data_IF_799556210891
#
_entry.id   IF_799556210891
#
_cell.length_a   1.000
_cell.length_b   1.000
_cell.length_c   1.000
_cell.angle_alpha   90.00
_cell.angle_beta   90.00
_cell.angle_gamma   90.00
#
_symmetry.space_group_name_H-M   'P 1'
#
loop_
_entity.id
_entity.type
_entity.pdbx_description
1 polymer ?
#
# COMPACT_ATOMS: atom_id res chain seq x y z
N UNK A 1 13.02 15.11 -23.01
CA UNK A 1 12.28 14.22 -22.25
C UNK A 1 11.30 14.91 -21.66
N UNK A 2 9.92 14.74 -21.41
CA UNK A 2 8.59 15.68 -20.51
C UNK A 2 9.18 14.65 -19.64
N UNK A 3 9.01 15.10 -18.43
CA UNK A 3 8.72 14.30 -17.26
C UNK A 3 7.44 13.78 -17.63
N UNK A 4 7.21 12.31 -17.21
CA UNK A 4 5.98 11.71 -16.94
C UNK A 4 5.51 12.18 -15.97
N UNK A 5 3.93 11.67 -15.57
CA UNK A 5 3.06 12.17 -14.38
C UNK A 5 3.49 11.12 -13.36
N UNK A 6 3.71 10.11 -13.53
CA UNK A 6 4.51 9.45 -12.38
C UNK A 6 6.07 10.13 -11.85
N UNK A 7 6.65 10.44 -12.50
CA UNK A 7 7.88 10.97 -12.60
C UNK A 7 7.66 12.65 -11.56
N UNK A 8 6.12 13.13 -11.88
CA UNK A 8 5.91 14.10 -11.18
C UNK A 8 5.74 14.33 -9.98
N UNK A 9 4.43 13.29 -9.73
CA UNK A 9 4.09 12.72 -8.56
C UNK A 9 5.28 12.25 -7.87
N UNK A 10 5.99 11.20 -7.97
CA UNK A 10 7.23 11.10 -7.12
C UNK A 10 7.98 12.18 -6.55
N UNK A 11 8.44 13.42 -7.40
CA UNK A 11 9.60 14.63 -6.91
C UNK A 11 8.51 15.49 -6.22
N UNK A 12 7.21 15.33 -6.73
CA UNK A 12 6.03 16.10 -5.47
C UNK A 12 6.27 15.60 -3.90
N UNK A 13 5.93 14.45 -4.49
CA UNK A 13 6.29 13.32 -3.04
C UNK A 13 7.36 13.42 -2.21
N UNK A 14 8.02 13.41 -2.57
CA UNK A 14 9.72 13.32 -2.22
C UNK A 14 9.81 14.70 -1.40
N UNK A 15 9.42 16.01 -2.37
CA UNK A 15 9.76 17.01 -1.61
C UNK A 15 8.72 17.38 -0.80
N UNK A 16 7.54 16.67 -0.26
CA UNK A 16 6.28 16.95 1.09
C UNK A 16 6.95 15.84 2.11
N UNK A 17 7.57 15.08 1.77
CA UNK A 17 7.76 14.09 2.96
C UNK A 17 9.52 14.81 3.31
N UNK A 18 10.60 15.33 2.34
CA UNK A 18 11.26 16.35 3.38
C UNK A 18 10.80 17.41 3.92
N UNK A 19 9.37 17.92 3.62
CA UNK A 19 8.62 19.44 4.01
C UNK A 19 8.53 18.74 5.73
N UNK A 20 7.95 17.02 5.64
CA UNK A 20 7.44 16.42 6.94
C UNK A 20 8.55 16.42 8.26
N UNK A 21 9.89 15.41 7.47
CA UNK A 21 10.98 15.10 8.02
C UNK A 21 11.98 16.63 7.74
N UNK A 22 11.86 17.97 8.03
CA UNK A 22 12.68 18.63 7.45
C UNK A 22 13.91 19.07 8.41
N UNK A 23 14.13 18.46 9.81
CA UNK A 23 14.58 18.08 10.33
C UNK A 23 16.08 16.75 10.68
N UNK A 24 15.85 15.99 9.13
CA UNK A 24 16.75 14.95 9.30
C UNK A 24 17.09 15.14 7.44
N UNK A 25 18.53 15.33 7.84
CA UNK A 25 19.75 16.12 6.62
C UNK A 25 20.56 14.64 5.76
N UNK A 26 20.22 13.47 7.15
CA UNK A 26 20.87 12.34 6.43
C UNK A 26 19.99 11.57 5.78
N UNK A 27 20.11 11.59 4.38
CA UNK A 27 18.91 11.04 3.34
C UNK A 27 19.13 9.53 3.80
N UNK A 28 20.28 8.66 4.55
CA UNK A 28 20.30 7.03 4.56
C UNK A 28 19.09 7.37 5.96
N UNK A 29 19.55 8.13 7.18
CA UNK A 29 18.05 7.92 8.12
C UNK A 29 16.72 8.28 7.72
N UNK A 30 16.74 9.60 6.87
CA UNK A 30 15.44 9.78 6.32
C UNK A 30 14.85 8.38 5.34
N UNK A 31 15.87 7.77 4.39
CA UNK A 31 15.15 6.26 4.18
C UNK A 31 14.68 5.54 5.08
N UNK A 32 15.72 5.52 5.91
CA UNK A 32 15.24 4.37 6.98
C UNK A 32 13.92 4.25 7.75
N UNK A 33 13.79 5.59 8.18
CA UNK A 33 12.37 6.33 9.06
C UNK A 33 10.88 6.13 8.06
N UNK A 34 11.61 6.56 6.90
CA UNK A 34 9.64 6.71 5.60
C UNK A 34 10.19 5.01 5.25
N UNK A 35 11.21 4.01 5.41
CA UNK A 35 10.68 2.82 5.22
C UNK A 35 9.93 2.33 6.67
N UNK A 36 10.45 2.78 7.44
CA UNK A 36 9.58 2.23 8.86
C UNK A 36 8.36 2.72 8.68
N UNK A 37 7.99 3.91 8.45
CA UNK A 37 6.40 4.40 8.74
C UNK A 37 6.10 3.39 7.38
N UNK A 38 6.40 2.91 6.37
CA UNK A 38 5.16 2.39 5.14
C UNK A 38 5.24 0.84 5.61
N UNK A 39 6.56 0.37 6.45
CA UNK A 39 6.12 -1.51 6.79
C UNK A 39 4.86 -1.22 7.83
N UNK A 40 4.75 -0.27 9.54
CA UNK A 40 4.03 0.09 9.85
C UNK A 40 2.75 0.39 9.26
N UNK A 41 2.79 1.42 7.94
CA UNK A 41 1.04 1.44 7.77
C UNK A 41 0.85 0.05 7.43
N UNK A 42 1.37 -0.99 6.50
CA UNK A 42 1.30 -2.14 6.18
C UNK A 42 1.18 -3.40 6.86
N UNK A 43 1.42 -3.24 8.08
CA UNK A 43 1.16 -3.51 9.57
C UNK A 43 -0.33 -3.37 9.83
N UNK A 44 -0.48 -2.31 10.03
CA UNK A 44 -1.33 -1.80 10.91
C UNK A 44 -3.02 -1.49 9.83
N UNK A 45 -2.25 -1.66 8.40
CA UNK A 45 -3.73 -2.13 7.62
C UNK A 45 -4.21 -3.78 7.76
N UNK A 46 -3.33 -4.27 7.69
CA UNK A 46 -3.63 -6.07 7.90
C UNK A 46 -4.08 -6.30 9.15
N UNK A 47 -3.76 -5.41 10.14
CA UNK A 47 -4.33 -5.49 11.41
C UNK A 47 -5.68 -5.19 11.71
N UNK A 48 -5.97 -3.82 11.31
CA UNK A 48 -7.20 -3.10 11.17
C UNK A 48 -8.33 -4.12 10.04
N UNK A 49 -7.67 -4.71 9.39
CA UNK A 49 -8.60 -5.84 8.26
C UNK A 49 -9.29 -6.57 9.37
N UNK A 50 -8.77 -7.16 9.77
CA UNK A 50 -8.33 -8.45 11.29
C UNK A 50 -9.49 -7.78 12.30
N UNK A 51 -9.53 -6.66 12.27
CA UNK A 51 -10.46 -6.02 13.59
C UNK A 51 -11.14 -5.71 13.53
N UNK A 52 -11.85 -5.50 11.92
CA UNK A 52 -13.32 -4.93 11.22
C UNK A 52 -13.62 -6.50 11.27
N UNK A 53 -12.75 -7.78 10.92
CA UNK A 53 -13.65 -8.80 10.50
C UNK A 53 -13.75 -9.58 11.62
N UNK A 54 -13.22 -9.80 12.80
CA UNK A 54 -13.26 -10.90 13.53
C UNK A 54 -13.76 -10.28 14.74
N UNK A 55 -13.80 -8.92 15.28
CA UNK A 55 -13.67 -8.48 16.80
C UNK A 55 -14.91 -6.84 16.31
N UNK A 56 -15.04 -6.55 15.27
CA UNK A 56 -15.66 -5.39 15.40
C UNK A 56 -16.68 -5.28 13.63
N UNK A 57 -17.52 -6.55 13.33
CA UNK A 57 -18.02 -6.86 12.27
C UNK A 57 -18.85 -5.21 11.73
N UNK A 58 -18.64 -4.23 11.61
CA UNK A 58 -19.27 -2.99 11.36
C UNK A 58 -19.24 -2.98 10.01
N UNK A 59 -20.08 -2.69 8.85
CA UNK A 59 -20.25 -2.47 7.47
C UNK A 59 -19.93 -1.01 6.92
N UNK A 60 -19.77 0.14 8.21
CA UNK A 60 -19.17 1.23 7.97
C UNK A 60 -18.29 1.27 8.04
N UNK A 61 -17.11 0.43 8.66
CA UNK A 61 -15.19 0.15 9.19
C UNK A 61 -15.04 -0.32 8.03
N UNK A 62 -15.62 -1.56 7.46
CA UNK A 62 -15.42 -1.55 6.09
C UNK A 62 -15.35 -1.17 5.10
N UNK A 63 -16.55 -0.10 4.62
CA UNK A 63 -16.56 0.64 3.91
C UNK A 63 -15.63 1.38 3.74
N UNK A 64 -14.88 2.50 4.80
CA UNK A 64 -14.21 3.27 5.49
C UNK A 64 -12.65 2.31 4.48
N UNK A 65 -12.70 1.18 5.09
CA UNK A 65 -11.50 0.73 4.77
C UNK A 65 -11.16 0.29 3.29
N UNK A 66 -12.58 -0.25 3.11
CA UNK A 66 -12.48 -0.46 1.57
C UNK A 66 -11.48 0.73 0.63
N UNK A 67 -12.32 1.95 0.91
CA UNK A 67 -12.63 3.37 0.44
C UNK A 67 -10.86 3.50 0.30
N UNK A 68 -10.20 3.26 1.16
CA UNK A 68 -9.01 3.52 1.96
C UNK A 68 -7.76 2.34 1.09
N UNK A 69 -8.23 1.50 0.92
CA UNK A 69 -7.59 0.44 -0.10
C UNK A 69 -7.74 0.83 -1.58
N UNK A 70 -9.13 1.14 -2.05
CA UNK A 70 -9.10 1.66 -3.35
C UNK A 70 -8.05 2.78 -4.03
N UNK A 71 -7.72 3.87 -2.67
CA UNK A 71 -6.55 4.70 -3.03
C UNK A 71 -5.66 4.03 -3.18
N UNK A 72 -5.07 3.17 -2.85
CA UNK A 72 -3.82 2.50 -2.26
C UNK A 72 -3.82 1.77 -3.79
N UNK A 73 -4.67 0.92 -3.83
CA UNK A 73 -4.70 0.35 -5.50
C UNK A 73 -4.61 0.78 -6.50
N UNK A 74 -5.54 2.09 -7.19
CA UNK A 74 -5.41 3.20 -8.19
C UNK A 74 -4.18 3.73 -7.86
N UNK A 75 -3.22 4.29 -7.02
CA UNK A 75 -2.22 4.74 -6.94
C UNK A 75 -0.98 3.88 -7.02
N UNK A 76 -1.19 2.21 -6.88
CA UNK A 76 -0.15 1.03 -7.59
C UNK A 76 -0.66 1.24 -9.23
N UNK A 77 -1.70 1.13 -9.53
CA UNK A 77 -1.96 1.17 -11.11
C UNK A 77 -1.68 2.30 -11.77
N UNK A 78 -1.20 3.59 -11.20
CA UNK A 78 -1.36 4.69 -11.52
C UNK A 78 0.28 4.85 -11.84
N UNK A 79 0.85 4.90 -10.67
CA UNK A 79 2.33 4.80 -11.09
C UNK A 79 3.25 3.78 -10.88
N UNK A 80 2.35 2.84 -10.76
CA UNK A 80 2.85 1.06 -11.90
C UNK A 80 3.98 0.59 -10.44
N UNK A 81 3.62 0.85 -9.73
CA UNK A 81 3.89 0.18 -8.41
C UNK A 81 4.12 1.08 -7.09
N UNK A 82 4.44 0.91 -5.47
CA UNK A 82 4.11 1.54 -4.71
C UNK A 82 5.56 2.73 -4.71
N UNK A 83 5.05 3.65 -4.74
CA UNK A 83 6.09 5.36 -4.87
C UNK A 83 6.12 5.39 -3.90
N UNK A 84 6.24 4.97 -2.51
CA UNK A 84 7.08 5.00 -1.27
C UNK A 84 8.31 4.05 -1.36
N UNK A 85 8.15 2.97 -1.78
CA UNK A 85 9.07 1.63 -2.00
C UNK A 85 10.02 2.06 -2.94
N UNK A 86 9.42 2.72 -3.94
CA UNK A 86 10.36 3.57 -4.88
C UNK A 86 11.64 4.32 -3.93
N UNK A 87 10.50 5.39 -3.39
CA UNK A 87 11.60 6.45 -3.01
C UNK A 87 12.60 6.00 -1.57
N UNK A 88 12.00 4.85 -0.84
CA UNK A 88 12.98 4.18 0.11
C UNK A 88 14.65 3.69 -0.66
N UNK A 89 13.98 2.78 -1.53
CA UNK A 89 15.23 2.30 -2.60
C UNK A 89 16.05 3.30 -3.08
N UNK A 90 15.40 4.55 -3.34
CA UNK A 90 16.21 5.70 -3.51
C UNK A 90 17.22 6.10 -2.53
N UNK A 91 16.76 6.47 -1.59
CA UNK A 91 16.95 7.36 -0.59
C UNK A 91 18.31 6.05 0.60
N UNK A 92 18.00 4.96 0.47
CA UNK A 92 18.87 3.75 1.16
C UNK A 92 19.76 2.89 -0.36
N UNK A 93 19.78 3.68 -1.09
CA UNK A 93 20.25 2.56 -2.70
C UNK A 93 20.53 1.46 -2.16
N UNK A 94 19.62 0.80 -2.02
CA UNK A 94 19.02 -0.53 -2.14
C UNK A 94 18.29 -1.12 -2.82
N UNK A 95 17.91 -2.32 -3.03
CA UNK A 95 16.37 -2.97 -4.08
C UNK A 95 15.33 -3.07 -2.99
N UNK A 96 15.31 -2.85 -1.37
CA UNK A 96 14.99 -3.90 -0.54
C UNK A 96 12.95 -3.21 -0.19
N UNK A 97 12.41 -4.05 -0.65
CA UNK A 97 10.89 -3.85 -0.68
C UNK A 97 10.59 -4.88 0.96
N UNK A 98 8.79 -4.17 1.10
CA UNK A 98 8.33 -4.86 2.37
C UNK A 98 8.34 -6.07 2.22
N UNK A 99 7.92 -6.70 0.60
CA UNK A 99 7.77 -7.88 0.61
C UNK A 99 9.30 -8.96 0.46
N UNK A 100 10.05 -8.74 0.31
CA UNK A 100 11.24 -9.03 0.44
C UNK A 100 11.79 -10.58 1.44
N UNK A 101 11.62 -10.35 2.16
CA UNK A 101 11.24 -11.16 3.99
C UNK A 101 10.85 -12.55 3.52
N UNK A 102 9.43 -12.11 3.02
CA UNK A 102 8.58 -13.62 2.27
C UNK A 102 9.13 -14.10 1.19
N UNK A 103 9.63 -13.06 0.50
CA UNK A 103 10.30 -13.99 -1.12
C UNK A 103 11.84 -14.60 -0.74
N UNK A 104 12.48 -14.43 0.08
CA UNK A 104 13.98 -14.89 0.59
C UNK A 104 13.27 -16.36 1.03
N UNK A 105 12.33 -16.05 2.23
CA UNK A 105 11.84 -17.19 2.58
C UNK A 105 11.44 -18.59 1.73
N UNK A 106 11.15 -18.41 0.62
CA UNK A 106 10.79 -19.25 -1.20
C UNK A 106 12.03 -18.99 -1.27
N UNK A 107 12.88 -18.56 -1.24
CA UNK A 107 14.11 -18.20 -2.28
C UNK A 107 13.62 -17.49 -3.69
N UNK A 108 12.88 -17.00 -3.61
CA UNK A 108 12.71 -16.22 -4.74
C UNK A 108 13.37 -14.73 -5.05
N UNK A 109 14.04 -14.64 -5.83
CA UNK A 109 14.81 -13.43 -6.48
C UNK A 109 14.28 -12.89 -7.34
N UNK A 110 13.91 -11.12 -6.73
CA UNK A 110 13.04 -10.11 -7.40
C UNK A 110 14.30 -9.53 -7.99
N UNK A 111 13.60 -9.27 -8.93
CA UNK A 111 14.06 -7.66 -9.87
C UNK A 111 13.12 -6.37 -9.07
N UNK A 112 13.38 -5.29 -9.65
CA UNK A 112 12.68 -3.67 -9.27
C UNK A 112 11.35 -4.56 -10.35
N UNK A 113 11.30 -4.27 -11.44
CA UNK A 113 9.89 -4.64 -12.37
C UNK A 113 9.37 -5.85 -11.83
N UNK A 114 9.85 -7.10 -11.11
CA UNK A 114 9.28 -8.23 -10.48
C UNK A 114 8.05 -7.48 -9.11
N UNK A 115 9.09 -7.06 -8.18
CA UNK A 115 8.81 -6.29 -6.91
C UNK A 115 7.66 -5.05 -7.32
N UNK A 116 7.43 -4.24 -7.85
CA UNK A 116 6.40 -3.44 -8.66
C UNK A 116 4.96 -4.46 -9.14
N UNK A 117 5.36 -5.58 -9.74
CA UNK A 117 4.29 -6.28 -10.43
C UNK A 117 3.77 -7.21 -9.45
N UNK A 118 4.52 -7.36 -7.94
CA UNK A 118 3.76 -7.94 -6.95
C UNK A 118 3.49 -7.39 -6.29
N UNK A 119 3.35 -6.14 -5.80
CA UNK A 119 2.71 -4.87 -5.16
C UNK A 119 1.59 -4.39 -6.08
N UNK A 120 1.38 -4.61 -7.55
CA UNK A 120 0.06 -4.25 -7.84
C UNK A 120 -0.75 -5.56 -7.77
N UNK A 121 -0.34 -6.48 -8.15
CA UNK A 121 -0.86 -7.95 -7.99
C UNK A 121 -1.40 -8.41 -6.26
N UNK A 122 -0.62 -8.23 -5.80
CA UNK A 122 -1.06 -8.12 -4.39
C UNK A 122 -1.73 -7.16 -3.49
N UNK A 123 -2.32 -5.90 -4.00
CA UNK A 123 -3.21 -5.24 -4.22
C UNK A 123 -4.46 -5.55 -4.55
N UNK A 124 -4.02 -5.51 -6.01
CA UNK A 124 -5.39 -6.28 -6.92
C UNK A 124 -6.38 -7.78 -6.05
N UNK A 125 -5.38 -8.28 -5.95
CA UNK A 125 -6.17 -9.56 -4.52
C UNK A 125 -6.84 -9.05 -3.81
N UNK A 126 -6.25 -7.82 -2.67
CA UNK A 126 -6.94 -7.40 -1.44
C UNK A 126 -8.26 -6.64 -2.16
N UNK A 127 -8.40 -5.86 -2.93
CA UNK A 127 -9.24 -5.09 -3.93
C UNK A 127 -10.32 -5.93 -4.10
N UNK A 128 -10.00 -7.52 -4.55
CA UNK A 128 -10.97 -8.51 -5.23
C UNK A 128 -11.45 -8.40 -3.92
N UNK A 129 -11.19 -9.41 -2.78
CA UNK A 129 -11.88 -10.09 -1.66
C UNK A 129 -12.84 -8.99 -1.05
N UNK A 130 -12.10 -7.53 -1.12
CA UNK A 130 -12.61 -6.50 -0.11
C UNK A 130 -13.73 -6.24 -1.19
N UNK A 131 -14.06 -6.12 -2.27
CA UNK A 131 -15.10 -6.34 -3.08
C UNK A 131 -16.08 -6.99 -3.04
N UNK A 132 -15.46 -8.38 -3.34
CA UNK A 132 -16.95 -9.51 -2.99
C UNK A 132 -17.63 -9.78 -1.56
N UNK A 133 -16.53 -9.29 -0.60
CA UNK A 133 -17.50 -8.91 0.65
C UNK A 133 -18.10 -8.02 0.27
N UNK A 134 -18.23 -6.44 0.38
CA UNK A 134 -19.11 -5.41 0.24
C UNK A 134 -20.32 -6.07 -0.83
N UNK A 135 -19.85 -6.44 -1.95
CA UNK A 135 -21.38 -7.40 -2.35
C UNK A 135 -21.95 -7.82 -1.44
N UNK A 136 -21.66 -9.36 -0.76
CA UNK A 136 -22.06 -10.21 -0.26
C UNK A 136 -22.99 -9.28 0.77
N UNK A 137 -22.33 -8.72 1.46
CA UNK A 137 -22.77 -7.56 3.01
C UNK A 137 -24.02 -7.16 2.29
N UNK A 138 -23.58 -6.12 1.47
CA UNK A 138 -24.81 -5.29 0.37
C UNK A 138 -25.97 -6.32 -0.07
N UNK A 139 -25.87 -7.89 -0.22
CA UNK A 139 -27.11 -8.47 -0.72
C UNK A 139 -27.57 -8.94 0.53
N UNK A 140 -26.79 -9.18 1.68
CA UNK A 140 -27.40 -9.74 3.11
C UNK A 140 -28.35 -8.64 3.85
N UNK A 141 -27.81 -7.72 3.74
CA UNK A 141 -28.06 -6.25 4.62
C UNK A 141 -29.96 -6.18 3.19
N UNK A 142 -29.68 -6.18 2.04
CA UNK A 142 -30.65 -5.55 1.30
C UNK A 142 -32.05 -7.15 1.23
N UNK A 143 -31.66 -8.00 1.59
CA UNK A 143 -32.67 -9.25 2.04
C UNK A 143 -33.01 -9.36 3.19
N UNK A 144 -32.56 -8.86 4.49
CA UNK A 144 -33.07 -8.74 5.69
C UNK A 144 -33.87 -7.85 5.33
N UNK A 145 -33.83 -6.53 4.80
CA UNK A 145 -35.05 -5.25 4.63
C UNK A 145 -36.21 -5.59 4.07
N UNK A 146 -36.14 -6.85 3.21
CA UNK A 146 -37.67 -7.35 2.72
C UNK A 146 -38.22 -8.72 3.11
N UNK A 147 -37.91 -8.97 4.31
CA UNK A 147 -38.56 -9.70 5.69
C UNK A 147 -38.83 -9.65 6.56
#
# INVERSE_FOLDING_TARGET
MSATLADTIQTRGEAILRAIFFWETDEKQLGLIVRGFHYSLVYSAVIMYVLIHIFYPSYWNLLIYFIFYSFVFFHHIICGGCMVTRMEQRLLKDHKCVTDPLLELFKITTTPESSDAIFILLSAFVMFFLTCEIICRSLLKFTDWFS
#
